data_IF_714888451235
#
_entry.id   IF_714888451235
#
_cell.length_a   1.000
_cell.length_b   1.000
_cell.length_c   1.000
_cell.angle_alpha   90.00
_cell.angle_beta   90.00
_cell.angle_gamma   90.00
#
_symmetry.space_group_name_H-M   'P 1'
#
loop_
_entity.id
_entity.type
_entity.pdbx_description
1 polymer ?
#
# COMPACT_ATOMS: atom_id res chain seq x y z
N UNK A 1 -14.40 -10.93 -9.59
CA UNK A 1 -13.43 -10.26 -8.78
C UNK A 1 -13.44 -8.86 -8.66
N UNK A 2 -13.48 -7.44 -7.59
CA UNK A 2 -13.40 -6.62 -7.66
C UNK A 2 -11.62 -5.71 -8.04
N UNK A 3 -11.77 -5.23 -8.79
CA UNK A 3 -10.39 -3.89 -8.66
C UNK A 3 -10.26 -3.18 -8.08
N UNK A 4 -9.47 -2.58 -7.68
CA UNK A 4 -9.55 -1.17 -6.95
C UNK A 4 -8.64 -0.83 -7.79
N UNK A 5 -8.70 0.62 -7.92
CA UNK A 5 -8.38 1.49 -8.48
C UNK A 5 -7.40 2.41 -7.32
N UNK A 6 -6.33 2.73 -7.43
CA UNK A 6 -5.48 3.42 -5.69
C UNK A 6 -4.46 4.51 -6.43
N UNK A 7 -4.65 5.49 -6.60
CA UNK A 7 -3.80 6.74 -7.18
C UNK A 7 -3.94 8.06 -6.42
N UNK A 8 -5.13 8.36 -5.51
CA UNK A 8 -5.16 9.87 -4.83
C UNK A 8 -5.59 9.16 -3.45
N UNK A 9 -5.14 10.37 -2.56
CA UNK A 9 -5.54 10.18 -1.14
C UNK A 9 -6.73 10.00 -1.03
N UNK A 10 -7.93 10.46 -2.00
CA UNK A 10 -9.35 10.61 -1.82
C UNK A 10 -9.66 8.88 -1.75
N UNK A 11 -9.15 7.93 -3.00
CA UNK A 11 -9.29 6.24 -3.19
C UNK A 11 -8.66 5.66 -1.73
N UNK A 12 -7.79 5.86 -1.85
CA UNK A 12 -7.24 5.86 -0.78
C UNK A 12 -8.32 5.43 1.07
N UNK A 13 -8.45 6.54 0.81
CA UNK A 13 -9.54 6.73 2.07
C UNK A 13 -10.92 6.08 1.96
N UNK A 14 -11.15 6.37 0.97
CA UNK A 14 -12.59 5.60 0.34
C UNK A 14 -12.69 4.20 0.83
N UNK A 15 -11.59 3.42 0.10
CA UNK A 15 -11.15 1.88 0.53
C UNK A 15 -11.28 1.79 2.24
N UNK A 16 -10.06 2.26 2.57
CA UNK A 16 -9.62 2.23 4.19
C UNK A 16 -10.91 2.06 4.64
N UNK A 17 -12.09 2.92 4.41
CA UNK A 17 -13.32 3.41 5.50
C UNK A 17 -13.94 1.77 5.32
N UNK A 18 -13.74 1.22 4.36
CA UNK A 18 -14.67 0.00 4.09
C UNK A 18 -14.22 -1.49 4.43
N UNK A 19 -12.97 -0.97 5.26
CA UNK A 19 -11.94 -2.11 6.18
C UNK A 19 -12.05 -2.51 7.17
N UNK A 20 -12.26 -3.18 8.13
CA UNK A 20 -12.59 -3.32 9.42
C UNK A 20 -10.75 -3.40 10.41
N UNK A 21 -9.95 -3.79 9.40
CA UNK A 21 -8.55 -3.85 9.91
C UNK A 21 -7.45 -3.21 8.67
N UNK A 22 -7.57 -2.58 8.72
CA UNK A 22 -6.15 -1.70 7.65
C UNK A 22 -5.16 -2.85 7.34
N UNK A 23 -4.60 -3.50 8.06
CA UNK A 23 -3.89 -5.05 7.24
C UNK A 23 -4.52 -6.28 6.77
N UNK A 24 -5.86 -5.85 6.77
CA UNK A 24 -6.47 -7.27 5.88
C UNK A 24 -6.17 -7.55 4.62
N UNK A 25 -6.14 -8.40 4.06
CA UNK A 25 -5.69 -8.81 2.66
C UNK A 25 -7.14 -8.20 2.18
N UNK A 26 -6.51 -7.63 0.86
CA UNK A 26 -7.50 -7.33 -0.53
C UNK A 26 -7.38 -7.52 -1.26
N UNK A 27 -6.86 -8.60 -1.47
CA UNK A 27 -7.12 -9.54 -2.82
C UNK A 27 -7.00 -11.19 -2.93
N UNK A 28 -6.52 -11.96 -3.66
CA UNK A 28 -6.15 -13.10 -3.45
C UNK A 28 -4.52 -13.72 -3.20
N UNK A 29 -4.37 -12.96 -3.58
CA UNK A 29 -2.52 -12.80 -3.54
C UNK A 29 -2.22 -12.18 -1.98
N UNK A 30 -3.22 -12.25 -0.97
CA UNK A 30 -3.15 -11.52 0.39
C UNK A 30 -2.18 -10.32 0.29
N UNK A 31 -2.31 -9.70 -0.71
CA UNK A 31 -1.83 -7.83 -0.71
C UNK A 31 -2.81 -7.39 0.11
N UNK A 32 -2.05 -6.42 1.36
CA UNK A 32 -2.71 -4.88 1.57
C UNK A 32 -3.13 -3.95 0.93
N UNK A 33 -3.84 -3.56 1.25
CA UNK A 33 -4.19 -1.72 0.90
C UNK A 33 -2.45 -0.95 0.70
N UNK A 34 -1.84 -1.41 1.41
CA UNK A 34 -0.47 -0.26 1.04
C UNK A 34 0.28 -1.12 0.66
N UNK A 35 0.19 -2.61 0.07
CA UNK A 35 0.99 -3.04 -0.75
C UNK A 35 0.42 -2.43 -2.12
N UNK A 36 -0.84 -2.49 -2.62
CA UNK A 36 -1.58 -1.74 -3.86
C UNK A 36 -0.73 0.05 -4.21
N UNK A 37 -1.30 0.36 -3.01
CA UNK A 37 -0.77 1.89 -2.79
C UNK A 37 0.76 2.20 -3.24
N UNK A 38 1.46 1.12 -2.47
CA UNK A 38 2.61 1.66 -3.10
C UNK A 38 2.86 1.12 -4.39
N UNK A 39 2.56 0.57 -5.23
CA UNK A 39 2.65 -0.01 -6.78
C UNK A 39 2.06 0.85 -7.61
N UNK A 40 0.78 1.27 -6.80
CA UNK A 40 -0.01 1.89 -7.83
C UNK A 40 -0.14 3.67 -7.89
N UNK A 41 -0.02 4.18 -6.17
CA UNK A 41 0.25 5.87 -6.19
C UNK A 41 1.38 6.54 -7.24
N UNK A 42 0.85 7.49 -7.75
CA UNK A 42 2.23 8.52 -8.11
C UNK A 42 2.40 9.94 -7.00
N UNK A 43 2.11 9.53 -5.46
CA UNK A 43 1.85 10.63 -5.13
C UNK A 43 2.52 9.98 -3.30
N UNK A 44 3.47 10.39 -2.88
CA UNK A 44 3.77 9.71 -1.26
C UNK A 44 2.66 9.41 -0.36
N UNK A 45 1.65 10.92 -0.50
CA UNK A 45 0.72 11.12 0.66
C UNK A 45 -0.16 10.11 0.60
N UNK A 46 -0.96 9.46 0.30
CA UNK A 46 -1.65 7.83 0.42
C UNK A 46 -1.09 7.47 1.06
N UNK A 47 0.38 6.97 0.70
CA UNK A 47 0.92 5.90 1.77
C UNK A 47 1.18 6.42 2.87
N UNK A 48 1.79 8.00 3.59
CA UNK A 48 1.57 8.26 4.46
C UNK A 48 0.68 8.11 5.49
N UNK A 49 -0.44 8.58 4.45
CA UNK A 49 -1.60 8.76 5.34
C UNK A 49 -1.72 6.87 5.64
N UNK A 50 -1.66 5.81 5.22
CA UNK A 50 -2.20 4.21 5.73
C UNK A 50 -0.83 3.93 6.63
N UNK A 51 0.22 4.49 6.62
CA UNK A 51 0.94 4.40 7.43
C UNK A 51 0.95 5.10 8.77
N UNK A 52 0.10 6.08 8.81
CA UNK A 52 -0.47 7.51 9.75
C UNK A 52 -1.48 6.30 10.80
N UNK A 53 -2.26 5.31 10.01
CA UNK A 53 -3.30 4.53 10.62
C UNK A 53 -2.72 2.98 11.09
N UNK A 54 -2.03 3.26 10.99
CA UNK A 54 -1.22 1.71 11.78
C UNK A 54 -1.03 0.72 9.90
N UNK A 55 -1.12 1.02 8.60
CA UNK A 55 -0.64 -0.12 7.62
C UNK A 55 0.75 -0.55 8.58
N UNK A 56 1.04 -1.79 8.28
CA UNK A 56 2.27 -2.41 8.55
C UNK A 56 3.15 -2.90 7.56
N UNK A 57 3.87 -2.24 7.07
CA UNK A 57 5.00 -1.90 5.92
C UNK A 57 5.60 -3.47 5.93
N UNK A 58 5.79 -3.98 7.13
CA UNK A 58 6.70 -5.25 6.52
C UNK A 58 5.94 -6.57 6.64
N UNK A 59 4.25 -6.33 6.56
CA UNK A 59 3.82 -7.47 6.02
C UNK A 59 3.55 -7.87 4.76
N UNK A 60 4.02 -9.32 4.29
CA UNK A 60 4.07 -9.77 3.03
C UNK A 60 2.84 -10.42 2.62
N UNK A 61 2.66 -10.45 1.12
CA UNK A 61 1.94 -11.40 0.79
C UNK A 61 2.14 -12.80 0.52
N UNK A 62 1.08 -13.63 -0.45
CA UNK A 62 1.56 -14.72 -1.02
C UNK A 62 3.01 -15.01 -1.33
N UNK A 63 3.73 -14.43 -1.82
CA UNK A 63 4.97 -14.53 -2.42
C UNK A 63 6.21 -13.97 -1.46
N UNK A 64 5.92 -13.57 -0.50
CA UNK A 64 6.57 -13.16 0.27
C UNK A 64 6.91 -11.57 0.15
N UNK A 65 5.96 -10.70 -0.86
CA UNK A 65 6.86 -9.59 -0.93
C UNK A 65 6.13 -8.42 -0.18
N UNK A 66 6.78 -7.64 0.94
CA UNK A 66 6.42 -6.42 1.56
C UNK A 66 6.13 -5.02 0.73
N UNK A 67 5.20 -4.43 1.27
CA UNK A 67 4.86 -3.10 0.36
C UNK A 67 6.23 -2.33 -0.30
N UNK A 68 7.63 -2.54 0.19
CA UNK A 68 8.79 -2.00 -0.22
C UNK A 68 9.02 -2.41 -1.99
N UNK A 69 8.90 -3.71 -1.95
CA UNK A 69 8.76 -4.53 -2.91
C UNK A 69 7.91 -4.38 -3.96
N UNK A 70 7.13 -3.68 -3.72
CA UNK A 70 5.66 -3.05 -4.48
C UNK A 70 6.16 -1.84 -4.80
N UNK A 71 6.85 -1.50 -4.11
CA UNK A 71 6.84 0.50 -4.64
C UNK A 71 8.12 0.43 -5.19
N UNK A 72 9.11 -0.51 -5.84
CA UNK A 72 10.42 -0.63 -6.33
C UNK A 72 9.68 -1.05 -7.82
N UNK A 73 8.38 -1.52 -8.08
CA UNK A 73 7.71 -1.83 -9.47
C UNK A 73 6.76 -0.34 -9.97
N UNK A 74 6.48 0.42 -8.79
CA UNK A 74 6.69 2.18 -8.80
C UNK A 74 7.21 2.63 -9.67
N UNK A 75 6.48 3.58 -10.85
CA UNK A 75 7.37 4.05 -11.44
C UNK A 75 7.41 5.51 -10.68
N UNK A 76 6.95 6.08 -9.93
CA UNK A 76 7.23 6.95 -9.39
C UNK A 76 8.43 6.10 -8.16
N UNK A 77 9.63 6.84 -8.15
CA UNK A 77 10.79 6.11 -7.50
C UNK A 77 10.46 6.85 -5.86
N UNK A 78 10.03 7.85 -5.77
CA UNK A 78 9.71 8.26 -4.02
C UNK A 78 8.84 7.72 -3.25
N UNK A 79 7.90 7.03 -3.79
CA UNK A 79 7.37 5.84 -2.94
C UNK A 79 8.60 4.79 -2.57
N UNK A 80 9.15 4.15 -3.14
CA UNK A 80 10.40 3.00 -2.78
C UNK A 80 11.49 3.95 -1.30
N UNK A 81 11.40 5.09 -1.89
CA UNK A 81 12.32 6.08 -0.76
C UNK A 81 11.71 6.28 0.55
N UNK A 82 10.54 5.99 0.36
CA UNK A 82 10.08 6.70 1.73
C UNK A 82 9.45 5.55 2.27
N UNK A 83 9.52 4.32 1.74
CA UNK A 83 8.75 3.13 2.74
C UNK A 83 10.72 2.21 2.92
N UNK A 84 11.65 2.54 2.35
CA UNK A 84 12.72 2.59 2.32
C UNK A 84 13.34 2.86 3.72
N UNK A 85 13.00 4.17 3.83
CA UNK A 85 13.62 4.77 5.04
C UNK A 85 12.30 4.71 6.74
N UNK A 86 11.28 3.74 6.31
CA UNK A 86 10.50 3.21 7.54
C UNK A 86 10.89 1.64 7.81
N UNK A 87 11.20 1.40 6.51
CA UNK A 87 11.93 -0.07 6.81
C UNK A 87 13.18 -0.46 7.76
N UNK A 88 14.05 1.08 7.28
CA UNK A 88 15.34 0.71 7.46
C UNK A 88 16.07 0.60 9.33
#
# INVERSE_FOLDING_TARGET
MKTYYIDTLKDVKKIAKMLDDINSPINKNNATLLHLCSIMSSDTEPIEYLLDIGANPYQVDIFGLNSFDYAKRNKNPIAGLLIYNILK
#
